data_IF_573364592627
#
_entry.id   IF_573364592627
#
_cell.length_a   1.000
_cell.length_b   1.000
_cell.length_c   1.000
_cell.angle_alpha   90.00
_cell.angle_beta   90.00
_cell.angle_gamma   90.00
#
_symmetry.space_group_name_H-M   'P 1'
#
loop_
_entity.id
_entity.type
_entity.pdbx_description
1 polymer ?
#
# COMPACT_ATOMS: atom_id res chain seq x y z
N UNK A 1 -5.45 2.66 -10.80
CA UNK A 1 -4.87 1.80 -11.59
C UNK A 1 -5.66 0.70 -12.12
N UNK A 2 -5.73 0.14 -11.06
CA UNK A 2 -6.36 -1.48 -10.89
C UNK A 2 -8.39 -1.04 -11.23
N UNK A 3 -8.64 -0.07 -10.47
CA UNK A 3 -10.11 0.09 -10.30
C UNK A 3 -10.19 0.36 -12.31
N UNK A 4 -9.69 1.06 -12.46
CA UNK A 4 -9.56 2.15 -13.96
C UNK A 4 -9.16 0.67 -15.21
N UNK A 5 -8.59 -0.41 -14.63
CA UNK A 5 -8.12 -1.17 -15.59
C UNK A 5 -9.56 -2.51 -15.97
N UNK A 6 -9.75 -2.59 -14.63
CA UNK A 6 -11.36 -3.44 -14.31
C UNK A 6 -12.78 -2.59 -15.38
N UNK A 7 -12.62 -1.21 -15.17
CA UNK A 7 -14.08 -0.73 -15.13
C UNK A 7 -13.77 -0.51 -16.92
N UNK A 8 -12.56 -0.18 -17.43
CA UNK A 8 -12.32 -0.05 -19.13
C UNK A 8 -12.38 -1.61 -19.58
N UNK A 9 -12.07 -2.85 -19.17
CA UNK A 9 -12.11 -4.23 -19.36
C UNK A 9 -13.84 -4.23 -19.37
N UNK A 10 -14.78 -3.66 -18.49
CA UNK A 10 -15.90 -4.60 -17.79
C UNK A 10 -17.00 -3.24 -18.69
N UNK A 11 -15.94 -2.25 -19.40
CA UNK A 11 -17.13 -0.91 -19.68
C UNK A 11 -16.65 -0.93 -21.60
N UNK A 12 -16.15 -1.84 -22.23
CA UNK A 12 -15.65 -2.05 -23.47
C UNK A 12 -16.99 -2.73 -24.57
N UNK A 13 -17.61 -3.28 -24.10
CA UNK A 13 -19.18 -3.26 -24.94
C UNK A 13 -19.59 -2.25 -24.96
N UNK A 14 -19.82 -1.42 -23.73
CA UNK A 14 -20.63 -0.70 -23.55
C UNK A 14 -20.41 0.85 -24.30
N UNK A 15 -19.52 1.17 -24.91
CA UNK A 15 -18.85 2.32 -25.38
C UNK A 15 -18.52 3.34 -24.40
N UNK A 16 -18.71 2.58 -23.17
CA UNK A 16 -18.72 3.60 -21.85
C UNK A 16 -17.11 4.00 -21.88
N UNK A 17 -16.68 5.56 -21.18
CA UNK A 17 -15.33 6.25 -21.95
C UNK A 17 -14.94 6.60 -19.50
N UNK A 18 -13.90 5.59 -19.58
CA UNK A 18 -13.11 5.65 -18.48
C UNK A 18 -12.33 6.88 -18.16
N UNK A 19 -11.95 7.48 -17.12
CA UNK A 19 -10.85 8.61 -17.35
C UNK A 19 -10.51 8.15 -15.85
N UNK A 20 -8.83 8.01 -16.28
CA UNK A 20 -7.90 8.12 -15.05
C UNK A 20 -7.61 9.47 -14.82
N UNK A 21 -7.85 9.94 -13.38
CA UNK A 21 -7.18 11.14 -12.78
C UNK A 21 -6.19 10.71 -11.40
N UNK A 22 -4.93 11.01 -11.68
CA UNK A 22 -3.65 10.43 -10.82
C UNK A 22 -2.75 11.78 -10.28
N UNK A 23 -2.04 11.58 -9.24
CA UNK A 23 -0.94 12.51 -8.84
C UNK A 23 0.17 11.60 -10.08
N UNK A 24 1.17 12.32 -9.79
CA UNK A 24 2.86 12.18 -10.54
C UNK A 24 2.68 12.07 -12.27
N UNK A 25 1.77 12.42 -12.59
CA UNK A 25 1.21 12.48 -14.11
C UNK A 25 1.15 14.25 -14.50
N UNK A 26 1.41 14.37 -16.06
CA UNK A 26 0.83 15.69 -16.85
C UNK A 26 -0.34 16.08 -16.20
N UNK A 27 -1.02 16.93 -15.77
CA UNK A 27 -2.45 17.45 -15.52
C UNK A 27 -2.82 17.90 -17.20
N UNK A 28 -2.34 18.10 -18.13
CA UNK A 28 -2.81 18.74 -18.73
C UNK A 28 -4.20 17.71 -19.83
N UNK A 29 -3.10 16.43 -20.06
CA UNK A 29 -3.87 15.36 -20.72
C UNK A 29 -4.96 15.18 -19.98
N UNK A 30 -5.05 15.23 -18.51
CA UNK A 30 -6.34 14.40 -17.54
C UNK A 30 -7.18 15.83 -17.32
N UNK A 31 -7.20 16.94 -17.98
CA UNK A 31 -7.72 18.21 -17.87
C UNK A 31 -8.83 17.94 -19.00
N UNK A 32 -7.76 17.99 -20.02
CA UNK A 32 -8.46 17.28 -21.84
C UNK A 32 -9.14 16.45 -21.29
N UNK A 33 -9.14 15.13 -21.20
CA UNK A 33 -9.79 14.25 -20.71
C UNK A 33 -11.73 14.37 -20.08
N UNK A 34 -10.70 15.06 -19.09
CA UNK A 34 -11.87 15.76 -18.18
C UNK A 34 -13.13 16.27 -18.80
N UNK A 35 -12.59 17.21 -19.50
CA UNK A 35 -13.46 18.16 -20.72
C UNK A 35 -13.98 17.59 -21.42
N UNK A 36 -13.97 16.20 -21.81
CA UNK A 36 -14.83 15.74 -22.19
C UNK A 36 -15.97 14.74 -21.61
N UNK A 37 -16.10 15.33 -20.78
CA UNK A 37 -17.33 14.49 -19.96
C UNK A 37 -17.39 13.07 -19.89
N UNK A 38 -16.35 12.41 -19.21
CA UNK A 38 -16.51 10.92 -19.14
C UNK A 38 -17.75 10.32 -18.80
N UNK A 39 -18.02 8.92 -18.71
CA UNK A 39 -18.89 7.96 -18.28
C UNK A 39 -18.41 8.25 -16.54
N UNK A 40 -17.63 7.58 -16.65
CA UNK A 40 -16.64 7.25 -15.54
C UNK A 40 -15.59 7.86 -14.57
N UNK A 41 -15.31 8.85 -13.67
CA UNK A 41 -13.83 9.52 -13.55
C UNK A 41 -13.55 8.27 -12.39
N UNK A 42 -12.16 7.98 -12.41
CA UNK A 42 -11.48 6.87 -11.37
C UNK A 42 -10.26 8.23 -11.01
N UNK A 43 -10.00 8.76 -9.74
CA UNK A 43 -9.64 10.04 -8.97
C UNK A 43 -8.65 9.49 -7.65
N UNK A 44 -7.77 9.93 -7.97
CA UNK A 44 -6.86 10.15 -6.49
C UNK A 44 -7.32 11.79 -5.73
N UNK A 45 -7.93 11.98 -4.73
CA UNK A 45 -9.00 12.99 -4.31
C UNK A 45 -7.63 13.86 -4.45
N UNK A 46 -6.58 14.24 -3.82
CA UNK A 46 -5.02 15.16 -3.91
C UNK A 46 -5.56 15.62 -5.52
N UNK A 47 -5.26 15.14 -6.56
CA UNK A 47 -5.06 15.15 -8.05
C UNK A 47 -6.29 15.93 -8.55
N UNK A 48 -7.54 15.17 -8.29
CA UNK A 48 -9.38 15.71 -8.49
C UNK A 48 -9.53 16.93 -8.00
N UNK A 49 -8.86 16.93 -6.73
CA UNK A 49 -8.99 18.81 -6.04
C UNK A 49 -8.23 19.66 -6.61
N UNK A 50 -7.24 19.14 -7.32
CA UNK A 50 -6.15 19.79 -7.81
C UNK A 50 -6.72 20.83 -9.00
N UNK A 51 -7.61 19.92 -10.15
CA UNK A 51 -8.29 19.99 -11.24
C UNK A 51 -9.60 21.12 -10.65
N UNK A 52 -9.63 20.67 -9.59
CA UNK A 52 -11.49 21.66 -9.34
C UNK A 52 -10.48 22.97 -9.11
N UNK A 53 -9.37 23.11 -8.38
CA UNK A 53 -9.39 24.44 -7.73
C UNK A 53 -8.21 25.12 -9.22
N UNK A 54 -7.49 24.55 -9.64
CA UNK A 54 -6.67 25.34 -10.86
C UNK A 54 -7.03 25.33 -12.62
N UNK A 55 -8.27 24.09 -12.88
CA UNK A 55 -8.19 23.84 -14.52
C UNK A 55 -9.49 24.85 -14.88
N UNK A 56 -9.95 25.70 -14.02
CA UNK A 56 -11.37 26.00 -14.92
C UNK A 56 -12.92 25.42 -14.96
N UNK A 57 -13.45 26.17 -14.99
CA UNK A 57 -14.81 25.55 -15.03
C UNK A 57 -15.25 24.60 -16.23
N UNK A 58 -15.02 25.39 -17.32
CA UNK A 58 -15.51 24.31 -18.18
C UNK A 58 -14.54 22.88 -18.10
N UNK A 59 -13.38 22.76 -17.66
CA UNK A 59 -12.69 21.54 -17.58
C UNK A 59 -13.52 20.21 -16.41
N UNK A 60 -14.44 21.06 -15.47
CA UNK A 60 -14.50 20.42 -14.21
C UNK A 60 -15.94 20.58 -13.78
N UNK A 61 -16.93 20.89 -15.28
CA UNK A 61 -18.63 21.45 -15.50
C UNK A 61 -19.42 20.62 -15.09
N UNK A 62 -18.27 18.95 -15.72
CA UNK A 62 -18.87 17.76 -15.76
C UNK A 62 -19.66 16.50 -14.46
N UNK A 63 -18.77 17.50 -13.44
CA UNK A 63 -18.87 16.59 -12.15
C UNK A 63 -19.95 17.38 -11.71
N UNK A 64 -20.70 18.55 -12.26
CA UNK A 64 -22.25 18.91 -11.33
C UNK A 64 -22.95 17.93 -11.95
N UNK A 65 -23.09 16.98 -12.79
CA UNK A 65 -23.86 16.13 -13.11
C UNK A 65 -23.86 14.87 -12.64
N UNK A 66 -22.54 14.06 -11.75
CA UNK A 66 -22.36 12.91 -11.09
C UNK A 66 -23.49 12.46 -10.24
N UNK A 67 -24.00 11.32 -10.54
CA UNK A 67 -25.11 10.90 -9.93
C UNK A 67 -24.61 9.71 -9.00
N UNK A 68 -23.22 8.73 -9.12
CA UNK A 68 -22.77 7.73 -7.95
C UNK A 68 -21.69 8.34 -7.09
N UNK A 69 -21.11 8.00 -6.35
CA UNK A 69 -19.87 8.50 -5.91
C UNK A 69 -19.79 7.05 -5.31
N UNK A 70 -18.25 6.66 -5.47
CA UNK A 70 -17.68 5.43 -4.77
C UNK A 70 -16.61 5.86 -3.81
N UNK A 71 -16.22 5.72 -2.86
CA UNK A 71 -15.29 6.00 -1.74
C UNK A 71 -14.68 4.49 -1.42
N UNK A 72 -13.46 4.33 -1.94
CA UNK A 72 -12.81 3.04 -1.78
C UNK A 72 -11.55 3.47 -1.15
N UNK A 73 -11.59 2.49 0.16
CA UNK A 73 -10.56 2.53 1.45
C UNK A 73 -11.31 3.82 2.04
N UNK A 74 -12.75 3.86 2.46
CA UNK A 74 -12.77 5.28 3.18
C UNK A 74 -12.18 5.06 4.19
N UNK A 75 -12.43 4.14 5.07
CA UNK A 75 -11.46 4.61 6.44
C UNK A 75 -10.21 5.18 6.17
N UNK A 76 -9.30 5.56 4.94
CA UNK A 76 -8.32 6.03 5.08
C UNK A 76 -8.33 7.02 4.52
N UNK A 77 -9.73 7.59 3.48
CA UNK A 77 -10.19 8.71 3.04
C UNK A 77 -10.37 9.70 4.08
N UNK A 78 -11.19 9.14 5.00
CA UNK A 78 -12.00 9.52 6.28
C UNK A 78 -10.99 10.26 7.18
N UNK A 79 -9.91 8.93 7.75
CA UNK A 79 -8.51 9.54 8.43
C UNK A 79 -8.35 11.12 8.49
N UNK A 80 -8.56 11.39 9.86
CA UNK A 80 -8.39 12.83 10.51
C UNK A 80 -6.80 12.75 10.67
N UNK A 81 -5.88 13.99 10.95
CA UNK A 81 -4.71 13.84 11.00
C UNK A 81 -3.42 14.41 10.08
N UNK A 82 -2.18 14.22 10.67
CA UNK A 82 -1.11 15.15 9.48
C UNK A 82 -0.91 13.74 8.33
N UNK A 83 -1.13 14.43 7.00
CA UNK A 83 -1.39 13.97 6.07
C UNK A 83 -2.54 13.42 5.14
N UNK A 84 -3.85 13.90 6.40
CA UNK A 84 -4.96 13.42 5.97
C UNK A 84 -5.35 13.64 4.47
N UNK A 85 -6.03 12.70 4.08
CA UNK A 85 -6.68 13.39 2.32
C UNK A 85 -8.00 13.72 2.68
N UNK A 86 -8.56 14.14 3.97
CA UNK A 86 -9.87 14.96 4.09
C UNK A 86 -9.92 15.61 3.52
N UNK A 87 -9.54 16.76 3.52
CA UNK A 87 -9.24 18.32 2.84
C UNK A 87 -9.58 17.98 1.29
N UNK A 88 -9.02 17.30 1.24
CA UNK A 88 -8.83 17.20 -0.46
C UNK A 88 -10.54 16.09 -1.14
N UNK A 89 -10.64 15.18 -0.35
CA UNK A 89 -12.13 14.23 -0.51
C UNK A 89 -13.21 15.37 -0.15
N UNK A 90 -13.53 16.80 0.45
CA UNK A 90 -14.37 17.93 1.23
C UNK A 90 -14.32 18.37 -0.10
N UNK A 91 -13.02 18.99 -0.60
CA UNK A 91 -12.72 19.33 -1.86
C UNK A 91 -14.07 19.02 -3.37
N UNK A 92 -13.50 17.73 -3.56
CA UNK A 92 -13.97 17.10 -4.38
C UNK A 92 -15.15 16.40 -4.21
N UNK A 93 -16.30 16.55 -2.60
CA UNK A 93 -17.41 15.92 -3.08
C UNK A 93 -18.09 17.25 -2.87
N UNK A 94 -18.00 18.47 -2.41
CA UNK A 94 -18.31 20.00 -2.78
C UNK A 94 -18.53 20.25 -4.17
N UNK A 95 -17.89 19.88 -5.09
CA UNK A 95 -17.60 20.20 -6.36
C UNK A 95 -18.72 19.52 -7.12
N UNK A 96 -19.43 18.27 -6.49
CA UNK A 96 -20.82 17.26 -7.41
C UNK A 96 -22.01 18.09 -6.36
N UNK A 97 -23.09 17.16 -6.91
CA UNK A 97 -24.39 17.55 -6.75
C UNK A 97 -24.62 17.50 -5.12
N UNK A 98 -25.37 17.35 -4.87
CA UNK A 98 -25.50 17.64 -2.97
C UNK A 98 -25.99 15.80 -3.11
N UNK A 99 -25.66 15.29 -1.25
CA UNK A 99 -25.93 14.20 -0.95
C UNK A 99 -27.39 13.79 -1.66
N UNK A 100 -28.93 14.98 -1.79
CA UNK A 100 -29.61 14.76 -1.71
C UNK A 100 -30.25 13.66 -3.54
N UNK A 101 -29.18 14.38 -4.35
CA UNK A 101 -29.51 14.05 -5.75
C UNK A 101 -28.66 13.02 -6.01
N UNK A 102 -27.47 12.41 -5.31
CA UNK A 102 -26.36 11.41 -5.67
C UNK A 102 -26.45 10.24 -4.78
N UNK A 103 -26.17 9.06 -5.20
CA UNK A 103 -25.99 7.46 -4.26
C UNK A 103 -24.65 7.67 -3.87
N UNK A 104 -24.12 7.25 -2.68
CA UNK A 104 -22.72 7.20 -2.05
C UNK A 104 -22.70 5.87 -1.67
N UNK A 105 -21.86 5.27 -1.97
CA UNK A 105 -21.08 3.94 -1.75
C UNK A 105 -19.73 4.24 -0.79
N UNK A 106 -19.72 3.58 -0.04
CA UNK A 106 -18.54 3.43 0.77
C UNK A 106 -17.93 1.64 0.71
N UNK A 107 -16.82 1.42 0.66
CA UNK A 107 -16.08 0.84 0.80
C UNK A 107 -15.08 0.43 1.82
N UNK A 108 -14.89 -0.04 3.03
CA UNK A 108 -13.96 -0.11 3.76
C UNK A 108 -13.35 -1.61 4.37
N UNK A 109 -12.47 -1.82 4.69
CA UNK A 109 -11.74 -2.42 5.26
C UNK A 109 -11.78 -2.69 6.72
N UNK A 110 -11.65 -1.70 7.42
CA UNK A 110 -11.97 -1.15 8.89
C UNK A 110 -13.09 -0.29 9.10
N UNK A 111 -14.03 -0.61 10.31
CA UNK A 111 -15.15 0.32 10.82
C UNK A 111 -14.28 1.08 11.43
N UNK A 112 -13.75 2.63 11.06
CA UNK A 112 -13.26 3.67 12.13
C UNK A 112 -14.15 4.75 12.72
N UNK A 113 -14.20 5.44 13.65
CA UNK A 113 -14.94 5.91 14.06
C UNK A 113 -15.63 7.40 13.22
N UNK A 114 -14.71 7.03 12.08
CA UNK A 114 -15.04 8.23 11.23
C UNK A 114 -16.60 7.91 10.38
N UNK A 115 -15.66 6.66 10.04
CA UNK A 115 -16.80 5.63 9.16
C UNK A 115 -18.24 5.71 9.36
N UNK A 116 -18.02 5.34 11.07
CA UNK A 116 -19.41 5.00 11.55
C UNK A 116 -20.45 6.31 12.10
N UNK A 117 -19.45 7.22 12.17
CA UNK A 117 -20.25 8.64 12.12
C UNK A 117 -20.41 9.13 10.91
N UNK A 118 -20.69 8.61 9.72
CA UNK A 118 -21.20 8.81 8.41
C UNK A 118 -22.73 7.77 8.09
N UNK A 119 -22.54 6.62 8.86
CA UNK A 119 -24.05 6.05 9.11
C UNK A 119 -24.58 6.67 9.30
N UNK A 120 -24.47 7.19 11.07
CA UNK A 120 -25.38 7.87 11.59
C UNK A 120 -25.81 9.13 11.38
N UNK A 121 -25.19 9.90 10.35
CA UNK A 121 -25.31 11.32 9.75
C UNK A 121 -27.08 11.54 9.95
N UNK A 122 -27.53 12.42 10.30
CA UNK A 122 -29.11 12.94 9.90
C UNK A 122 -29.27 13.28 8.75
N UNK A 123 -30.37 12.42 8.14
CA UNK A 123 -30.77 12.39 6.87
C UNK A 123 -31.86 12.65 6.90
N UNK A 124 -32.34 13.60 4.96
CA UNK A 124 -33.49 14.02 4.79
C UNK A 124 -34.55 12.60 4.53
N UNK A 125 -36.21 13.31 5.39
CA UNK A 125 -37.16 12.06 5.46
C UNK A 125 -37.22 11.43 4.22
N UNK A 126 -37.17 11.75 3.09
CA UNK A 126 -37.46 11.15 1.79
C UNK A 126 -35.95 10.01 1.65
N UNK A 127 -34.75 9.76 2.00
CA UNK A 127 -34.20 8.65 1.78
C UNK A 127 -34.71 7.59 2.25
N UNK A 128 -33.95 6.56 1.59
CA UNK A 128 -34.35 5.13 2.35
C UNK A 128 -32.94 4.85 3.81
N UNK A 129 -33.41 4.18 4.40
CA UNK A 129 -32.18 4.03 5.70
C UNK A 129 -30.88 3.41 4.92
N UNK A 130 -29.69 3.79 5.58
CA UNK A 130 -28.45 3.04 5.05
C UNK A 130 -28.26 1.93 4.72
N UNK A 131 -27.71 1.24 3.81
CA UNK A 131 -27.76 -0.14 3.31
C UNK A 131 -26.26 -0.44 3.96
N UNK A 132 -26.24 -1.27 4.97
CA UNK A 132 -24.91 -1.81 5.27
C UNK A 132 -24.88 -3.28 5.78
N UNK A 133 -23.94 -3.86 4.67
CA UNK A 133 -23.48 -5.02 4.77
C UNK A 133 -22.08 -5.25 5.31
N UNK A 134 -21.91 -5.53 6.44
CA UNK A 134 -20.84 -6.15 7.12
C UNK A 134 -20.76 -7.57 6.89
N UNK A 135 -19.24 -7.52 6.40
CA UNK A 135 -19.29 -9.06 6.11
C UNK A 135 -18.65 -9.69 7.98
N UNK A 136 -19.22 -9.36 8.48
CA UNK A 136 -18.90 -9.77 10.02
C UNK A 136 -18.58 -11.41 10.01
N UNK A 137 -17.57 -11.81 9.74
CA UNK A 137 -17.43 -13.04 10.53
C UNK A 137 -17.46 -12.96 12.15
N UNK A 138 -18.42 -13.25 12.54
CA UNK A 138 -18.60 -13.05 13.68
C UNK A 138 -17.36 -14.23 14.73
N UNK A 139 -17.27 -15.09 14.43
CA UNK A 139 -15.68 -15.84 14.74
C UNK A 139 -14.56 -15.92 13.78
N UNK A 140 -14.61 -14.94 13.17
CA UNK A 140 -12.74 -15.06 12.01
C UNK A 140 -12.73 -13.45 12.21
N UNK A 141 -11.62 -13.16 12.78
CA UNK A 141 -10.38 -11.78 13.07
C UNK A 141 -10.56 -10.98 11.83
N UNK A 142 -10.32 -10.20 11.86
CA UNK A 142 -9.84 -8.28 10.82
C UNK A 142 -8.88 -9.64 9.46
N UNK A 143 -8.63 -10.91 9.85
CA UNK A 143 -7.36 -11.33 8.70
C UNK A 143 -8.16 -12.80 8.41
N UNK A 144 -7.43 -13.44 6.90
CA UNK A 144 -8.48 -14.86 6.69
C UNK A 144 -7.71 -16.03 7.80
N UNK A 145 -9.05 -16.73 7.77
CA UNK A 145 -7.99 -18.62 8.69
C UNK A 145 -7.21 -18.64 8.10
N UNK A 146 -6.67 -18.59 7.07
CA UNK A 146 -5.62 -19.37 5.86
C UNK A 146 -4.76 -18.56 5.81
N UNK A 147 -4.49 -17.61 6.70
CA UNK A 147 -3.28 -16.90 6.46
C UNK A 147 -2.53 -17.23 7.95
N UNK A 148 -1.74 -17.71 7.84
CA UNK A 148 -0.37 -18.13 8.88
C UNK A 148 0.41 -16.70 9.09
N UNK A 149 0.36 -16.40 10.67
CA UNK A 149 1.00 -15.13 11.26
C UNK A 149 2.46 -15.37 12.51
N UNK A 150 3.37 -15.11 11.97
CA UNK A 150 3.98 -15.78 12.96
C UNK A 150 5.13 -14.11 13.33
N UNK A 151 6.01 -13.94 14.41
CA UNK A 151 6.90 -13.30 14.73
C UNK A 151 8.24 -14.08 15.09
N UNK A 152 9.18 -13.51 14.44
CA UNK A 152 10.55 -13.57 14.72
C UNK A 152 11.26 -12.40 15.35
N UNK A 153 11.57 -13.05 16.26
CA UNK A 153 12.59 -12.19 17.85
C UNK A 153 13.85 -11.64 16.94
N UNK A 154 14.03 -10.40 16.88
CA UNK A 154 15.82 -9.94 16.01
C UNK A 154 16.22 -9.23 16.84
N UNK A 155 16.95 -8.79 17.44
CA UNK A 155 18.51 -7.87 17.61
C UNK A 155 18.62 -6.54 16.55
N UNK A 156 18.36 -5.73 17.10
CA UNK A 156 18.13 -4.61 16.54
C UNK A 156 19.52 -4.02 15.50
N UNK A 157 20.24 -4.38 16.21
CA UNK A 157 21.90 -4.26 15.47
C UNK A 157 21.95 -5.29 13.95
N UNK A 158 21.32 -6.52 13.88
CA UNK A 158 21.39 -7.89 13.15
C UNK A 158 19.79 -7.85 12.38
N UNK A 159 18.96 -6.97 12.42
CA UNK A 159 17.72 -7.18 11.71
C UNK A 159 17.77 -7.03 10.23
N UNK A 160 18.67 -6.74 9.45
CA UNK A 160 18.70 -6.94 7.83
C UNK A 160 19.38 -8.44 7.75
N UNK A 161 20.20 -8.90 8.41
CA UNK A 161 20.84 -10.13 8.17
C UNK A 161 19.56 -11.61 8.83
N UNK A 162 19.12 -10.93 9.71
CA UNK A 162 17.42 -11.89 10.08
C UNK A 162 16.60 -12.07 8.70
N UNK A 163 16.54 -10.87 7.98
CA UNK A 163 15.90 -10.49 7.07
C UNK A 163 16.56 -11.38 5.81
N UNK A 164 17.90 -11.59 5.73
CA UNK A 164 18.75 -12.46 4.51
C UNK A 164 18.46 -13.87 4.71
N UNK A 165 18.64 -13.77 5.92
CA UNK A 165 18.50 -15.53 6.32
C UNK A 165 16.97 -15.74 5.95
N UNK A 166 16.19 -15.26 6.55
CA UNK A 166 14.64 -15.46 6.35
C UNK A 166 13.73 -15.42 4.92
N UNK A 167 14.65 -14.91 3.79
CA UNK A 167 14.60 -14.50 2.59
C UNK A 167 15.00 -16.02 1.87
N UNK A 168 16.09 -16.12 2.18
CA UNK A 168 17.27 -17.43 1.85
C UNK A 168 17.08 -18.99 2.21
N UNK A 169 15.80 -18.85 3.27
CA UNK A 169 15.47 -20.33 3.47
C UNK A 169 14.58 -21.24 2.51
N UNK A 170 14.96 -22.12 2.40
CA UNK A 170 14.33 -23.25 1.77
C UNK A 170 12.69 -23.38 1.07
N UNK A 171 11.90 -22.90 2.59
CA UNK A 171 10.70 -22.81 2.46
C UNK A 171 10.59 -21.25 1.90
N UNK A 172 11.32 -20.45 1.77
CA UNK A 172 10.82 -18.76 0.98
C UNK A 172 12.00 -18.54 0.31
N UNK A 173 12.70 -19.25 -0.17
CA UNK A 173 13.54 -18.98 -1.48
C UNK A 173 13.04 -18.63 -2.58
N UNK A 174 11.80 -19.43 -3.09
CA UNK A 174 11.16 -19.34 -4.34
C UNK A 174 9.80 -18.29 -3.98
N UNK A 175 9.47 -18.12 -3.16
CA UNK A 175 8.01 -17.45 -3.09
C UNK A 175 8.28 -16.30 -3.63
N UNK A 176 7.38 -15.22 -4.19
CA UNK A 176 7.20 -14.19 -4.19
C UNK A 176 6.29 -13.69 -2.86
N UNK A 177 7.33 -12.26 -2.11
CA UNK A 177 7.16 -11.56 -1.15
C UNK A 177 7.09 -10.10 -1.32
N UNK A 178 6.48 -9.84 -0.22
CA UNK A 178 6.74 -8.39 -0.33
C UNK A 178 6.71 -7.69 1.36
N UNK A 179 7.77 -6.96 1.61
CA UNK A 179 8.69 -6.30 2.36
C UNK A 179 8.11 -5.00 3.07
N UNK A 180 6.88 -5.09 4.44
CA UNK A 180 7.05 -3.78 4.48
C UNK A 180 8.02 -2.79 5.66
N UNK A 181 8.36 -1.71 5.71
CA UNK A 181 8.99 -1.20 5.92
C UNK A 181 8.47 0.60 6.49
N UNK A 182 8.59 0.99 7.75
CA UNK A 182 8.06 2.13 7.62
C UNK A 182 8.42 3.73 7.08
N UNK A 183 10.03 3.89 6.79
CA UNK A 183 10.15 4.86 6.21
C UNK A 183 10.45 4.43 4.73
N UNK A 184 10.66 5.40 4.13
CA UNK A 184 11.00 5.27 2.71
C UNK A 184 12.48 5.33 2.58
N UNK A 185 13.66 5.52 3.65
CA UNK A 185 14.74 5.54 3.68
C UNK A 185 15.25 4.01 3.83
N UNK A 186 14.62 3.62 4.50
CA UNK A 186 14.51 2.37 5.11
C UNK A 186 14.71 1.37 3.44
N UNK A 187 13.31 1.58 2.69
CA UNK A 187 13.23 0.97 1.71
C UNK A 187 14.08 0.64 0.78
N UNK A 188 14.28 2.30 0.58
CA UNK A 188 15.72 2.67 -0.67
C UNK A 188 17.03 1.83 -0.16
N UNK A 189 17.03 1.70 1.37
CA UNK A 189 18.37 0.82 2.10
C UNK A 189 17.96 -0.32 1.67
N UNK A 190 17.22 -1.12 2.03
CA UNK A 190 16.91 -2.84 1.75
C UNK A 190 16.66 -2.88 0.99
N UNK A 191 16.52 -2.33 -0.47
CA UNK A 191 16.06 -2.55 -2.16
C UNK A 191 17.83 -3.13 -2.48
N UNK A 192 18.80 -1.70 -2.38
CA UNK A 192 20.10 -1.75 -2.71
C UNK A 192 20.94 -2.98 -1.99
N UNK A 193 20.78 -2.90 -0.86
CA UNK A 193 21.28 -4.02 0.28
C UNK A 193 21.39 -5.45 -0.60
N UNK A 194 19.84 -5.39 -0.51
CA UNK A 194 19.52 -6.67 -1.19
C UNK A 194 19.59 -7.48 -2.12
N UNK A 195 19.51 -6.29 -3.12
CA UNK A 195 20.17 -6.36 -4.66
C UNK A 195 22.13 -6.69 -4.47
N UNK A 196 22.81 -6.31 -3.94
CA UNK A 196 24.41 -7.20 -3.57
C UNK A 196 24.01 -7.95 -2.96
N UNK A 197 23.19 -8.62 -1.94
CA UNK A 197 22.81 -10.36 -1.79
C UNK A 197 21.82 -11.14 -2.48
N UNK A 198 22.35 -10.60 -4.06
CA UNK A 198 22.35 -11.41 -5.44
C UNK A 198 20.53 -11.52 -5.23
N UNK A 199 19.38 -10.82 -4.35
CA UNK A 199 18.10 -10.84 -4.28
C UNK A 199 17.77 -10.20 -6.05
N UNK A 200 16.45 -11.11 -6.29
CA UNK A 200 15.86 -10.37 -7.05
C UNK A 200 15.33 -9.23 -6.75
N UNK A 201 15.28 -8.19 -6.25
CA UNK A 201 14.33 -7.31 -5.54
C UNK A 201 14.37 -5.84 -6.31
N UNK A 202 12.91 -4.96 -6.36
CA UNK A 202 12.67 -4.34 -6.30
C UNK A 202 12.18 -3.48 -5.51
N UNK A 203 11.85 -2.07 -5.36
CA UNK A 203 10.90 -1.53 -4.20
C UNK A 203 9.87 -0.31 -4.75
N UNK A 204 9.10 0.15 -3.89
CA UNK A 204 7.70 1.00 -4.03
C UNK A 204 7.81 2.02 -2.98
N UNK A 205 8.26 3.03 -3.11
CA UNK A 205 8.36 3.97 -2.27
C UNK A 205 8.31 5.27 -2.59
N UNK A 206 8.18 6.47 -1.83
CA UNK A 206 7.91 8.15 -2.29
C UNK A 206 8.85 8.85 -2.43
N UNK A 207 10.08 8.26 -2.77
CA UNK A 207 11.66 9.00 -3.51
C UNK A 207 11.74 8.60 -4.84
N UNK A 208 10.97 7.54 -4.96
CA UNK A 208 11.31 7.18 -6.74
C UNK A 208 10.10 7.94 -7.44
N UNK A 209 10.07 8.68 -8.38
CA UNK A 209 9.04 9.17 -9.45
C UNK A 209 8.28 8.16 -9.71
N UNK A 210 7.16 8.74 -10.37
CA UNK A 210 5.82 7.66 -10.75
C UNK A 210 6.26 7.14 -11.77
N UNK A 211 7.04 7.23 -12.72
CA UNK A 211 7.13 6.11 -13.82
C UNK A 211 8.11 4.61 -13.53
N UNK A 212 9.58 5.54 -12.65
CA UNK A 212 9.94 4.31 -11.88
C UNK A 212 8.77 3.46 -10.68
N UNK A 213 7.70 3.91 -9.78
CA UNK A 213 7.27 3.24 -9.72
C UNK A 213 6.37 2.13 -9.98
N UNK A 214 5.89 2.39 -11.63
CA UNK A 214 4.96 2.15 -12.10
C UNK A 214 5.77 1.09 -12.79
N UNK A 215 6.96 1.31 -13.51
CA UNK A 215 8.02 -0.05 -13.53
C UNK A 215 8.70 -1.37 -13.01
N UNK A 216 8.88 -0.79 -11.47
CA UNK A 216 9.05 -1.46 -10.73
C UNK A 216 8.01 -1.90 -10.60
N UNK A 217 6.64 -1.95 -10.37
CA UNK A 217 6.00 -2.96 -10.28
C UNK A 217 5.06 -3.76 -10.95
N UNK A 218 5.65 -3.24 -12.46
CA UNK A 218 5.50 -3.98 -13.23
C UNK A 218 6.43 -5.22 -13.49
N UNK A 219 7.65 -4.85 -12.95
CA UNK A 219 8.92 -6.11 -13.24
C UNK A 219 8.43 -7.19 -11.96
N UNK A 220 7.97 -6.43 -10.96
CA UNK A 220 7.18 -7.34 -9.71
C UNK A 220 6.18 -8.32 -10.05
N UNK A 221 5.10 -7.82 -11.22
CA UNK A 221 3.97 -8.55 -12.02
C UNK A 221 4.49 -9.29 -12.51
N UNK A 222 5.55 -9.26 -13.72
CA UNK A 222 6.22 -9.77 -14.40
C UNK A 222 7.23 -11.11 -13.75
N UNK A 223 7.17 -11.61 -12.55
CA UNK A 223 7.99 -12.11 -11.69
C UNK A 223 9.81 -11.48 -12.04
N UNK A 224 10.47 -10.90 -12.56
CA UNK A 224 11.08 -9.98 -13.02
C UNK A 224 12.26 -10.32 -11.79
N UNK A 225 11.21 -9.57 -10.69
CA UNK A 225 11.38 -9.08 -9.40
C UNK A 225 10.64 -9.96 -8.43
N UNK A 226 11.57 -11.13 -7.46
CA UNK A 226 10.63 -11.90 -6.66
C UNK A 226 10.45 -10.80 -5.37
N UNK A 227 10.77 -10.00 -4.71
CA UNK A 227 10.79 -9.56 -3.93
C UNK A 227 10.70 -7.70 -3.78
N UNK A 228 9.33 -7.58 -3.35
CA UNK A 228 9.16 -5.81 -3.12
C UNK A 228 9.31 -5.39 -1.89
N UNK A 229 9.77 -4.07 -2.26
CA UNK A 229 10.15 -3.67 -0.48
C UNK A 229 9.30 -2.44 -0.60
N UNK A 230 8.25 -2.14 0.15
CA UNK A 230 7.26 -1.18 0.00
C UNK A 230 7.29 -0.50 1.42
N UNK A 231 6.05 0.82 1.37
CA UNK A 231 5.94 1.48 2.67
C UNK A 231 4.55 1.56 2.62
N UNK A 232 3.79 1.70 3.61
CA UNK A 232 2.21 1.92 3.44
C UNK A 232 2.18 2.91 2.12
N UNK A 233 2.19 4.24 2.27
CA UNK A 233 1.74 4.94 1.21
C UNK A 233 2.15 4.76 -0.09
N UNK A 234 3.32 4.27 -0.40
CA UNK A 234 3.66 3.80 -1.58
C UNK A 234 2.92 2.39 -2.27
N UNK A 235 2.52 1.74 -1.19
CA UNK A 235 1.72 0.47 -1.62
C UNK A 235 0.07 0.66 -1.83
N UNK A 236 -0.52 1.79 -1.11
CA UNK A 236 -1.66 1.69 -1.34
C UNK A 236 -2.57 2.23 -2.82
N UNK A 237 -3.68 2.18 -2.85
CA UNK A 237 -4.22 2.02 -4.37
C UNK A 237 -3.25 1.73 -5.66
N UNK A 238 -2.60 0.71 -5.19
CA UNK A 238 -1.59 -0.09 -6.44
C UNK A 238 -2.14 -1.40 -6.51
N UNK A 239 -1.94 -1.84 -7.31
CA UNK A 239 -2.55 -3.27 -7.24
C UNK A 239 -1.52 -4.30 -7.47
N UNK A 240 -1.46 -4.53 -6.37
CA UNK A 240 -0.10 -5.81 -6.22
C UNK A 240 -0.42 -6.86 -5.91
N UNK A 241 0.28 -7.68 -6.97
CA UNK A 241 -0.37 -9.26 -6.97
C UNK A 241 -0.49 -9.58 -5.72
N UNK A 242 -1.08 -10.66 -5.23
CA UNK A 242 -1.45 -11.62 -4.25
C UNK A 242 -0.01 -12.14 -4.05
N UNK A 243 0.25 -12.09 -2.93
CA UNK A 243 1.82 -13.26 -2.77
C UNK A 243 2.02 -13.77 -1.56
N UNK A 244 2.50 -14.98 -1.69
CA UNK A 244 2.87 -15.75 -0.76
C UNK A 244 3.54 -15.70 0.64
N UNK A 245 4.37 -14.64 0.62
CA UNK A 245 4.84 -14.49 1.71
C UNK A 245 4.99 -12.26 2.37
N UNK A 246 4.39 -11.96 3.19
CA UNK A 246 4.65 -11.09 3.97
C UNK A 246 5.41 -10.67 4.65
N UNK A 247 6.82 -10.04 4.97
CA UNK A 247 7.55 -9.38 5.51
C UNK A 247 6.91 -8.48 6.15
N UNK A 248 6.62 -8.22 7.53
CA UNK A 248 7.06 -6.56 8.36
C UNK A 248 8.29 -6.53 8.80
N UNK A 249 9.47 -5.83 8.32
CA UNK A 249 10.43 -5.44 8.21
C UNK A 249 10.87 -4.57 9.40
N UNK A 250 9.45 -3.62 9.64
CA UNK A 250 8.92 -2.97 10.71
C UNK A 250 7.81 -3.07 11.06
N UNK A 251 7.32 -3.58 12.28
CA UNK A 251 6.15 -3.78 12.90
C UNK A 251 5.68 -2.00 12.69
N UNK A 252 4.15 -2.16 12.15
CA UNK A 252 3.22 -0.92 11.55
C UNK A 252 2.42 0.01 13.18
N UNK A 253 2.67 1.05 12.99
CA UNK A 253 2.28 1.51 14.25
C UNK A 253 0.83 1.69 14.75
N UNK A 254 0.16 1.33 13.40
CA UNK A 254 -1.56 1.40 13.72
C UNK A 254 -1.52 -0.32 13.62
N UNK A 255 -2.36 -0.60 13.77
CA UNK A 255 -2.89 -1.93 14.10
C UNK A 255 -3.77 -2.05 12.73
N UNK A 256 -4.45 -1.37 12.33
CA UNK A 256 -5.28 -1.48 10.75
C UNK A 256 -3.93 -1.50 9.86
N UNK A 257 -3.12 -0.73 9.51
CA UNK A 257 -2.16 -1.02 8.80
C UNK A 257 -0.88 -2.35 8.46
N UNK A 258 -1.43 -3.42 9.70
CA UNK A 258 -0.96 -4.91 9.67
C UNK A 258 -1.93 -5.44 8.97
N UNK A 259 -3.33 -4.88 9.09
CA UNK A 259 -4.39 -5.87 8.54
C UNK A 259 -4.07 -5.34 6.63
N UNK A 260 -3.76 -3.85 6.88
CA UNK A 260 -4.07 -3.61 5.23
C UNK A 260 -2.56 -4.68 4.47
N UNK A 261 -1.49 -4.93 5.25
CA UNK A 261 -0.56 -5.39 4.99
C UNK A 261 -0.23 -6.85 4.83
N UNK A 262 -0.86 -7.47 5.45
CA UNK A 262 -0.95 -9.04 5.37
C UNK A 262 -2.06 -9.37 4.22
N UNK A 263 -3.21 -8.71 4.06
CA UNK A 263 -4.34 -8.65 3.40
C UNK A 263 -3.32 -8.55 2.03
N UNK A 264 -2.35 -8.43 1.84
CA UNK A 264 -1.39 -9.19 0.49
C UNK A 264 -1.63 -9.94 0.31
N UNK A 265 -1.37 -11.36 1.28
CA UNK A 265 -1.76 -12.35 0.93
C UNK A 265 -2.63 -13.13 1.52
N UNK A 266 -2.81 -14.51 1.24
CA UNK A 266 -4.26 -15.19 1.74
C UNK A 266 -5.15 -14.96 1.16
N UNK A 267 -5.64 -14.43 -0.32
CA UNK A 267 -6.36 -13.70 -0.99
C UNK A 267 -7.47 -14.81 -1.86
N UNK A 268 -8.50 -15.10 -1.98
CA UNK A 268 -9.34 -16.00 -2.70
C UNK A 268 -9.68 -17.36 -2.28
N UNK A 269 -9.49 -17.03 -0.46
CA UNK A 269 -9.21 -19.11 -0.25
C UNK A 269 -7.78 -19.36 -0.40
N UNK A 270 -6.94 -18.86 -0.89
CA UNK A 270 -5.40 -19.75 -0.77
C UNK A 270 -4.91 -19.06 0.48
N UNK A 271 -3.72 -19.85 0.99
CA UNK A 271 -3.06 -19.98 2.00
C UNK A 271 -1.96 -18.96 1.98
N UNK A 272 -1.76 -18.56 2.71
CA UNK A 272 -0.20 -17.30 2.85
C UNK A 272 0.14 -17.45 4.42
N UNK A 273 1.47 -16.17 4.15
CA UNK A 273 1.93 -16.62 5.27
C UNK A 273 2.66 -14.98 5.56
N UNK A 274 2.24 -14.47 6.94
CA UNK A 274 2.95 -13.25 7.14
C UNK A 274 4.17 -13.43 8.28
N UNK A 275 5.09 -12.71 8.18
CA UNK A 275 6.10 -13.12 9.30
C UNK A 275 6.93 -11.46 9.35
N UNK A 276 6.32 -11.13 11.24
CA UNK A 276 6.94 -9.56 11.82
C UNK A 276 8.14 -9.77 12.61
N UNK A 277 9.15 -9.10 12.25
CA UNK A 277 10.50 -8.77 12.95
C UNK A 277 9.98 -8.13 13.46
N UNK A 278 10.51 -8.57 15.61
CA UNK A 278 10.18 -8.21 16.16
C UNK A 278 11.37 -7.51 17.04
N UNK A 279 12.02 -6.62 17.21
CA UNK A 279 12.67 -6.32 18.39
C UNK A 279 11.83 -6.15 19.27
N UNK A 280 12.71 -5.75 20.78
CA UNK A 280 12.47 -5.36 22.02
C UNK A 280 12.04 -4.82 22.66
N UNK A 281 11.54 -3.38 21.56
CA UNK A 281 10.85 -2.21 21.46
C UNK A 281 9.52 -2.01 20.84
N UNK A 282 9.39 -3.21 19.99
CA UNK A 282 8.24 -3.40 19.76
C UNK A 282 6.95 -4.52 19.89
N UNK A 283 7.40 -5.18 21.12
CA UNK A 283 6.44 -5.92 21.41
C UNK A 283 5.09 -5.11 22.24
N UNK A 284 4.78 -3.86 22.68
CA UNK A 284 3.90 -3.28 22.92
C UNK A 284 3.16 -3.21 21.24
N UNK A 285 3.78 -3.05 19.95
CA UNK A 285 3.11 -2.70 18.97
C UNK A 285 2.31 -4.03 18.62
N UNK A 286 3.21 -5.03 19.13
CA UNK A 286 2.63 -6.55 18.26
C UNK A 286 1.27 -6.83 19.37
N UNK A 287 1.37 -6.64 20.42
CA UNK A 287 0.43 -6.89 21.52
C UNK A 287 -0.64 -5.95 21.07
N UNK A 288 -0.89 -5.29 20.59
CA UNK A 288 -2.15 -4.22 19.94
C UNK A 288 -2.28 -4.00 18.91
N UNK A 289 -1.49 -4.92 18.07
CA UNK A 289 -2.00 -5.66 16.60
C UNK A 289 -2.96 -6.58 16.80
N UNK A 290 -2.24 -7.86 17.87
CA UNK A 290 -3.07 -9.12 18.14
C UNK A 290 -4.41 -8.60 18.96
N UNK A 291 -4.31 -7.96 19.81
CA UNK A 291 -5.60 -7.50 20.16
C UNK A 291 -7.04 -7.01 18.76
N UNK A 292 -6.62 -5.88 18.26
CA UNK A 292 -6.76 -5.58 17.44
C UNK A 292 -7.34 -6.50 15.96
N UNK A 293 -6.79 -7.86 16.14
CA UNK A 293 -6.99 -9.01 14.96
C UNK A 293 -7.56 -10.15 15.99
N UNK A 294 -7.52 -10.44 17.11
CA UNK A 294 -8.27 -11.23 17.98
C UNK A 294 -7.89 -12.22 17.79
N UNK A 295 -6.48 -12.49 17.39
CA UNK A 295 -5.60 -13.61 17.40
C UNK A 295 -3.91 -13.62 17.58
N UNK A 296 -3.19 -14.45 18.28
CA UNK A 296 -1.83 -13.83 18.56
C UNK A 296 -0.89 -14.69 17.21
N UNK A 297 0.28 -14.14 17.60
CA UNK A 297 1.14 -14.45 16.47
C UNK A 297 1.70 -15.51 17.13
N UNK A 298 2.30 -16.57 16.13
CA UNK A 298 3.47 -17.86 16.38
C UNK A 298 4.66 -17.43 16.78
N UNK A 299 5.70 -18.32 17.54
CA UNK A 299 7.40 -18.22 16.83
C UNK A 299 6.96 -18.64 15.73
N UNK A 300 8.01 -18.13 14.98
CA UNK A 300 8.54 -18.85 13.56
C UNK A 300 9.58 -19.60 13.45
N UNK A 301 9.02 -20.92 12.90
CA UNK A 301 9.79 -21.49 12.93
C UNK A 301 9.78 -22.97 11.60
N UNK A 302 11.00 -23.57 11.29
CA UNK A 302 10.86 -23.91 9.86
C UNK A 302 11.94 -24.86 10.56
N UNK A 303 11.55 -26.35 10.19
CA UNK A 303 12.26 -27.63 10.73
C UNK A 303 13.75 -27.82 9.98
N UNK A 304 14.55 -27.95 11.39
CA UNK A 304 16.36 -28.23 10.84
C UNK A 304 16.81 -26.66 10.50
N UNK A 305 16.13 -25.83 10.60
CA UNK A 305 16.66 -24.34 10.33
C UNK A 305 16.68 -23.21 11.47
N UNK A 306 17.85 -22.65 11.84
CA UNK A 306 18.02 -21.80 12.94
C UNK A 306 18.70 -20.83 12.51
N UNK A 307 17.19 -19.77 12.47
CA UNK A 307 18.06 -18.24 11.72
C UNK A 307 19.02 -17.95 12.42
N UNK A 308 19.06 -17.61 13.71
CA UNK A 308 19.61 -16.82 14.70
C UNK A 308 21.51 -17.59 14.78
N UNK A 309 21.28 -19.27 14.59
CA UNK A 309 22.31 -19.93 14.13
C UNK A 309 22.90 -19.51 12.72
N UNK A 310 22.30 -19.22 12.17
CA UNK A 310 22.77 -19.16 10.22
C UNK A 310 23.31 -17.62 10.06
N UNK A 311 22.78 -16.61 11.20
CA UNK A 311 22.82 -15.85 11.16
C UNK A 311 24.83 -15.32 11.79
N UNK A 312 24.61 -16.01 12.60
CA UNK A 312 26.25 -15.99 14.10
C UNK A 312 27.23 -16.85 13.24
N UNK A 313 26.60 -17.88 12.71
CA UNK A 313 27.85 -19.31 12.26
C UNK A 313 28.42 -19.08 10.79
N UNK A 314 27.72 -18.19 10.27
CA UNK A 314 28.04 -18.64 8.59
C UNK A 314 28.53 -17.60 7.82
N UNK A 315 29.40 -16.32 9.00
CA UNK A 315 29.76 -15.10 8.08
C UNK A 315 28.53 -14.18 7.65
N UNK A 316 27.17 -14.51 7.38
CA UNK A 316 25.99 -13.23 6.73
C UNK A 316 26.28 -12.36 7.82
N UNK A 317 26.85 -11.93 8.96
CA UNK A 317 26.78 -10.53 9.59
C UNK A 317 27.56 -9.96 8.87
N UNK A 318 29.05 -10.72 8.58
CA UNK A 318 29.80 -9.25 7.33
C UNK A 318 29.61 -9.32 6.03
N UNK A 319 29.07 -10.32 5.58
CA UNK A 319 28.68 -10.22 4.36
C UNK A 319 27.03 -9.04 4.11
N UNK A 320 26.30 -9.11 4.84
CA UNK A 320 25.23 -8.28 5.15
C UNK A 320 25.65 -7.02 5.62
N UNK A 321 26.73 -6.79 6.42
CA UNK A 321 27.20 -5.84 6.60
C UNK A 321 28.37 -4.85 5.82
N UNK A 322 29.02 -5.43 5.11
CA UNK A 322 29.30 -5.14 3.63
C UNK A 322 28.71 -4.66 2.84
N UNK A 323 27.57 -4.89 2.35
CA UNK A 323 26.22 -4.72 1.43
C UNK A 323 25.26 -3.43 1.76
N UNK A 324 25.19 -3.52 3.38
CA UNK A 324 24.74 -2.88 4.06
C UNK A 324 25.37 -1.47 4.21
N UNK A 325 26.99 -1.03 4.09
CA UNK A 325 27.41 0.09 3.85
C UNK A 325 28.04 0.51 2.62
N UNK A 326 28.05 -0.46 1.55
CA UNK A 326 28.05 0.11 -0.03
C UNK A 326 26.85 0.87 -0.04
N UNK A 327 25.54 0.18 -0.09
CA UNK A 327 24.32 0.40 -0.17
C UNK A 327 23.89 2.12 0.53
N UNK A 328 24.55 2.35 1.36
CA UNK A 328 24.48 3.55 2.38
C UNK A 328 25.41 4.38 1.82
N UNK A 329 27.21 4.84 1.80
CA UNK A 329 27.93 4.90 0.67
C UNK A 329 26.49 5.81 -0.67
N UNK A 330 26.27 4.47 -1.75
CA UNK A 330 25.40 5.33 -2.86
C UNK A 330 24.49 5.99 -2.36
N UNK A 331 23.45 5.91 -1.30
CA UNK A 331 22.65 7.11 -1.50
C UNK A 331 22.99 8.29 -0.48
N UNK A 332 24.35 8.28 -0.10
CA UNK A 332 24.80 9.55 0.30
C UNK A 332 25.85 10.23 -1.21
N UNK A 333 26.04 9.46 -1.68
CA UNK A 333 26.43 10.03 -3.15
C UNK A 333 25.09 10.62 -3.79
N UNK A 334 23.82 10.47 -4.04
CA UNK A 334 22.88 10.62 -4.22
C UNK A 334 22.92 9.43 -5.41
N UNK A 335 23.26 8.75 -5.85
CA UNK A 335 23.33 7.70 -7.03
C UNK A 335 21.94 6.54 -6.99
N UNK A 336 21.39 6.71 -7.58
CA UNK A 336 20.43 5.36 -8.14
C UNK A 336 20.53 4.09 -8.13
N UNK A 337 19.13 3.23 -7.61
CA UNK A 337 19.78 1.86 -7.70
C UNK A 337 20.63 1.24 -8.46
N UNK A 338 20.82 1.60 -9.72
CA UNK A 338 21.59 1.23 -10.51
C UNK A 338 23.03 1.57 -10.94
N UNK A 339 23.49 2.98 -9.63
CA UNK A 339 24.40 3.57 -9.19
C UNK A 339 25.17 4.63 -10.06
N UNK A 340 23.72 5.10 -10.88
CA UNK A 340 24.04 6.22 -12.13
C UNK A 340 23.95 7.26 -10.92
N UNK A 341 24.78 8.41 -11.37
CA UNK A 341 24.01 9.96 -10.30
C UNK A 341 23.19 10.30 -10.19
N UNK A 342 22.01 10.58 -9.64
CA UNK A 342 20.35 11.42 -9.53
C UNK A 342 20.42 12.55 -10.26
N UNK A 343 20.19 13.18 -11.33
CA UNK A 343 20.02 14.84 -11.94
C UNK A 343 19.70 15.06 -10.59
N UNK A 344 20.22 15.89 -9.93
CA UNK A 344 18.89 17.25 -9.04
C UNK A 344 18.32 17.41 -9.88
N UNK A 345 16.33 17.15 -9.93
CA UNK A 345 16.06 17.93 -10.39
C UNK A 345 15.81 19.68 -10.02
N UNK A 346 16.43 20.23 -10.63
CA UNK A 346 16.55 21.68 -10.59
C UNK A 346 14.90 22.19 -9.93
N UNK A 347 14.90 22.54 -8.33
CA UNK A 347 13.99 23.46 -7.79
C UNK A 347 13.45 24.50 -8.33
N UNK A 348 12.56 24.09 -9.18
CA UNK A 348 12.10 25.53 -10.67
C UNK A 348 11.20 26.16 -9.44
N UNK A 349 12.00 27.34 -8.93
CA UNK A 349 11.16 28.15 -7.59
C UNK A 349 9.72 28.82 -8.26
#
# INVERSE_FOLDING_TARGET
>A
LQIYEQIKAISAPQSMKPVLITGGTDMRPQAIALAGRPHVVIATPGRLADHIKTSGEDTVCGLKRVRMVVLDEADRLLASGPGSMLPDVETCLSALPPPSERQTLLFTATVTPEVRALKNMPRSANKPPVFVTEISTENQGSIPPTLKQTYLKVPLTHREAFLHVLLSTERNASKPAIIFCNHTKTADLLERMLRRLAHRVTSLHSLLPQSERNANLARFRASAARVLVATDVASRGLDIPSVSLVINYDVPRNPDDYVHRVGRTARAGRSGEAVTLVGQRDVQLVLAIEERVGRQMEEWSEEGVSVEGRVVRTGVLKEVGEAKREAMGEIDEGRDVLGRKRNKLKKVR
#
